data_IF_030941270744
#
_entry.id   IF_030941270744
#
_cell.length_a   1.000
_cell.length_b   1.000
_cell.length_c   1.000
_cell.angle_alpha   90.00
_cell.angle_beta   90.00
_cell.angle_gamma   90.00
#
_symmetry.space_group_name_H-M   'P 1'
#
loop_
_entity.id
_entity.type
_entity.pdbx_description
1 polymer ?
#
# COMPACT_ATOMS: atom_id res chain seq x y z
N UNK A 1 -11.55 8.47 -12.37
CA UNK A 1 -11.77 7.37 -11.56
C UNK A 1 -12.84 6.62 -10.59
N UNK A 2 -13.84 7.57 -10.85
CA UNK A 2 -14.99 7.23 -10.00
C UNK A 2 -15.93 6.07 -10.94
N UNK A 3 -15.43 5.87 -12.36
CA UNK A 3 -16.36 4.95 -13.21
C UNK A 3 -15.22 3.84 -13.57
N UNK A 4 -15.76 2.95 -14.12
CA UNK A 4 -15.29 1.88 -14.22
C UNK A 4 -13.95 1.97 -15.49
N UNK A 5 -14.78 2.59 -16.36
CA UNK A 5 -13.61 2.50 -17.52
C UNK A 5 -13.02 3.28 -17.43
N UNK A 6 -12.77 4.67 -16.86
CA UNK A 6 -11.82 5.62 -16.32
C UNK A 6 -11.20 4.68 -15.17
N UNK A 7 -11.35 3.84 -14.36
CA UNK A 7 -10.32 2.94 -13.99
C UNK A 7 -9.52 2.00 -14.49
N UNK A 8 -10.08 1.21 -15.48
CA UNK A 8 -9.64 0.36 -16.93
C UNK A 8 -8.49 1.40 -17.41
N UNK A 9 -8.76 2.22 -18.03
CA UNK A 9 -7.82 3.19 -18.19
C UNK A 9 -6.64 3.25 -17.64
N UNK A 10 -6.39 3.76 -16.13
CA UNK A 10 -5.72 4.41 -15.26
C UNK A 10 -5.07 2.92 -15.61
N UNK A 11 -5.44 1.87 -15.33
CA UNK A 11 -4.59 0.14 -14.64
C UNK A 11 -3.81 0.57 -16.23
N UNK A 12 -4.54 0.58 -17.42
CA UNK A 12 -3.54 -0.02 -18.86
C UNK A 12 -2.64 1.12 -18.87
N UNK A 13 -2.58 2.34 -18.49
CA UNK A 13 -1.90 3.38 -18.15
C UNK A 13 -0.49 3.02 -17.46
N UNK A 14 -0.98 2.76 -16.49
CA UNK A 14 0.16 2.03 -15.02
C UNK A 14 0.80 0.81 -15.31
N UNK A 15 0.22 -0.43 -15.90
CA UNK A 15 0.26 -1.62 -16.97
C UNK A 15 1.20 -1.42 -18.06
N UNK A 16 1.24 -0.26 -18.86
CA UNK A 16 2.25 0.40 -19.75
C UNK A 16 3.46 0.54 -19.54
N UNK A 17 3.15 1.69 -18.67
CA UNK A 17 4.41 2.25 -17.78
C UNK A 17 5.39 1.39 -17.11
N UNK A 18 4.83 0.38 -16.65
CA UNK A 18 5.73 -0.74 -15.95
C UNK A 18 6.47 -1.66 -16.90
N UNK A 19 5.41 -2.67 -17.89
CA UNK A 19 6.01 -2.75 -18.99
C UNK A 19 7.23 -2.02 -19.85
N UNK A 20 7.15 -0.91 -19.56
CA UNK A 20 8.19 -0.31 -20.31
C UNK A 20 9.62 0.07 -19.37
N UNK A 21 9.21 0.07 -17.99
CA UNK A 21 10.16 0.17 -17.35
C UNK A 21 11.10 -1.30 -17.18
N UNK A 22 10.34 -2.38 -17.14
CA UNK A 22 10.86 -3.70 -17.38
C UNK A 22 11.96 -3.54 -18.84
N UNK A 23 11.49 -2.86 -19.52
CA UNK A 23 12.36 -2.72 -21.22
C UNK A 23 13.67 -2.50 -21.01
N UNK A 24 13.66 -0.95 -20.10
CA UNK A 24 14.56 -0.25 -20.05
C UNK A 24 15.35 -1.00 -18.77
N UNK A 25 14.99 -1.23 -17.90
CA UNK A 25 15.89 -2.57 -16.77
C UNK A 25 16.72 -3.98 -18.18
N UNK A 26 16.04 -4.12 -18.81
CA UNK A 26 16.51 -5.28 -19.29
C UNK A 26 17.63 -4.42 -20.70
N UNK A 27 17.42 -3.14 -21.24
CA UNK A 27 18.34 -2.96 -22.07
C UNK A 27 19.30 -1.77 -21.52
N UNK A 28 19.51 -1.52 -20.09
CA UNK A 28 20.42 -0.99 -19.87
C UNK A 28 21.64 -1.20 -18.43
N UNK A 29 20.31 -1.67 -18.02
CA UNK A 29 20.95 -2.86 -16.82
C UNK A 29 20.78 -2.15 -15.36
N UNK A 30 20.06 -1.15 -15.26
CA UNK A 30 19.60 -0.32 -14.32
C UNK A 30 18.56 -0.99 -13.41
N UNK A 31 18.04 0.01 -12.25
CA UNK A 31 17.21 -0.51 -11.95
C UNK A 31 15.93 0.73 -11.49
N UNK A 32 15.04 0.43 -12.34
CA UNK A 32 14.02 1.46 -12.18
C UNK A 32 12.80 1.88 -11.50
N UNK A 33 11.82 2.43 -11.36
CA UNK A 33 10.76 2.66 -9.91
C UNK A 33 9.51 3.82 -11.21
N UNK A 34 8.71 3.02 -10.52
CA UNK A 34 7.40 3.69 -10.86
C UNK A 34 6.96 4.10 -9.55
N UNK A 35 7.10 5.55 -9.45
CA UNK A 35 6.82 6.26 -7.93
C UNK A 35 5.26 6.63 -8.08
N UNK A 36 4.86 7.02 -7.30
CA UNK A 36 3.50 7.62 -6.92
C UNK A 36 4.02 8.86 -6.11
N UNK A 37 4.10 9.73 -6.90
CA UNK A 37 5.34 11.84 -6.34
C UNK A 37 4.03 11.93 -6.44
N UNK A 38 4.36 12.62 -4.71
CA UNK A 38 3.40 13.68 -4.01
C UNK A 38 3.61 14.96 -4.62
N UNK A 39 2.77 15.61 -5.22
CA UNK A 39 2.91 16.76 -5.68
C UNK A 39 2.10 18.44 -5.13
N UNK A 40 2.72 19.17 -4.18
CA UNK A 40 1.57 19.90 -4.02
C UNK A 40 1.67 21.33 -4.24
N UNK A 41 2.55 21.93 -4.59
CA UNK A 41 2.33 23.01 -5.37
C UNK A 41 2.07 23.05 -6.71
N UNK A 42 2.41 21.08 -7.76
CA UNK A 42 2.21 21.36 -8.70
C UNK A 42 0.99 20.94 -8.85
N UNK A 43 0.27 20.19 -8.33
CA UNK A 43 -1.00 19.87 -8.95
C UNK A 43 -2.33 20.87 -8.82
N UNK A 44 -1.71 22.29 -7.94
CA UNK A 44 -2.72 23.71 -7.95
C UNK A 44 -1.86 24.08 -9.21
N UNK A 45 -0.76 24.31 -9.24
CA UNK A 45 -0.43 25.48 -10.58
C UNK A 45 -1.11 24.36 -11.75
N UNK A 46 -0.61 23.81 -12.24
CA UNK A 46 -0.72 23.03 -13.37
C UNK A 46 -2.76 23.05 -13.97
N UNK A 47 -3.40 22.91 -12.50
CA UNK A 47 -4.86 23.14 -12.78
C UNK A 47 -5.07 24.44 -12.83
N UNK A 48 -4.46 25.19 -12.31
CA UNK A 48 -4.75 26.53 -12.32
C UNK A 48 -4.37 27.54 -13.91
N UNK A 49 -3.46 27.22 -14.45
CA UNK A 49 -2.78 27.22 -15.83
C UNK A 49 -3.85 26.25 -16.66
N UNK A 50 -3.88 25.30 -17.03
CA UNK A 50 -4.46 24.97 -17.49
C UNK A 50 -6.39 24.92 -17.67
N UNK A 51 -7.05 25.62 -16.38
CA UNK A 51 -8.29 25.99 -16.39
C UNK A 51 -7.96 27.14 -17.08
N UNK A 52 -6.90 28.14 -17.01
CA UNK A 52 -6.95 29.52 -17.68
C UNK A 52 -7.24 29.04 -19.38
N UNK A 53 -6.26 28.46 -20.15
CA UNK A 53 -6.10 27.51 -21.45
C UNK A 53 -7.54 26.90 -22.20
N UNK A 54 -7.75 26.22 -21.21
CA UNK A 54 -8.73 25.09 -21.61
C UNK A 54 -10.00 25.40 -20.57
N UNK A 55 -10.76 26.32 -20.77
CA UNK A 55 -12.03 26.47 -19.59
C UNK A 55 -12.84 25.16 -19.40
N UNK A 56 -13.04 24.04 -20.37
CA UNK A 56 -13.71 23.08 -20.32
C UNK A 56 -13.35 21.70 -19.85
N UNK A 57 -11.60 22.12 -19.02
CA UNK A 57 -11.33 20.94 -18.55
C UNK A 57 -11.09 20.80 -17.38
N UNK A 58 -11.44 19.32 -17.21
CA UNK A 58 -12.27 18.93 -15.83
C UNK A 58 -11.02 18.52 -14.80
N UNK A 59 -11.23 19.27 -13.42
CA UNK A 59 -10.37 19.30 -12.21
C UNK A 59 -11.26 18.73 -10.89
N UNK A 60 -10.58 18.73 -9.92
CA UNK A 60 -11.18 18.11 -8.67
C UNK A 60 -11.94 19.10 -7.99
N UNK A 61 -12.19 20.26 -8.17
CA UNK A 61 -12.94 21.12 -8.41
C UNK A 61 -13.24 21.62 -9.31
N UNK A 62 -14.60 21.83 -9.60
CA UNK A 62 -15.06 22.63 -10.45
C UNK A 62 -15.74 24.31 -10.05
N UNK A 63 -15.72 24.49 -9.41
CA UNK A 63 -16.53 25.75 -9.01
C UNK A 63 -16.00 26.35 -7.53
N UNK A 64 -14.66 26.37 -7.79
CA UNK A 64 -13.75 27.04 -6.24
C UNK A 64 -12.38 26.69 -7.22
N UNK A 65 -10.88 27.24 -6.21
CA UNK A 65 -9.80 26.87 -6.59
C UNK A 65 -9.46 25.97 -7.25
N UNK A 66 -9.56 25.51 -8.75
CA UNK A 66 -8.49 24.34 -9.56
C UNK A 66 -7.43 23.56 -8.53
N UNK A 67 -7.77 22.60 -8.45
CA UNK A 67 -6.78 21.36 -8.25
C UNK A 67 -6.86 20.39 -9.25
N UNK A 68 -5.81 19.44 -8.92
CA UNK A 68 -5.57 17.99 -9.82
C UNK A 68 -5.52 17.04 -8.38
N UNK A 69 -5.67 15.74 -8.51
CA UNK A 69 -5.66 14.95 -7.19
C UNK A 69 -3.71 14.58 -7.15
N UNK A 70 -3.15 14.06 -6.77
CA UNK A 70 -2.10 13.76 -6.31
C UNK A 70 -2.30 12.14 -7.50
N UNK A 71 -1.74 11.56 -8.51
CA UNK A 71 -1.24 10.31 -9.07
C UNK A 71 -2.52 9.96 -8.84
N UNK A 72 -2.94 8.66 -9.03
CA UNK A 72 -4.45 7.47 -9.14
C UNK A 72 -5.38 7.86 -7.81
N UNK A 73 -4.39 8.92 -6.92
CA UNK A 73 -5.55 9.48 -5.84
C UNK A 73 -7.10 9.59 -6.33
N UNK A 74 -7.83 8.96 -5.42
CA UNK A 74 -9.57 9.23 -5.70
C UNK A 74 -9.19 10.95 -5.30
N UNK A 75 -10.60 11.60 -5.70
CA UNK A 75 -10.72 13.25 -5.22
C UNK A 75 -11.34 12.99 -3.69
N UNK A 76 -10.91 13.89 -2.75
CA UNK A 76 -11.25 14.05 -1.73
C UNK A 76 -12.44 13.55 -1.06
N UNK A 77 -13.55 14.71 -1.89
CA UNK A 77 -14.74 14.36 -1.71
C UNK A 77 -15.55 13.33 -2.14
N UNK A 78 -15.26 11.91 -2.58
CA UNK A 78 -15.63 11.03 -2.82
C UNK A 78 -16.46 10.07 -2.28
N UNK A 79 -16.38 9.93 -1.30
CA UNK A 79 -16.83 9.51 -0.14
C UNK A 79 -16.20 9.60 1.54
N UNK A 80 -17.10 8.88 2.11
CA UNK A 80 -17.17 8.76 3.86
C UNK A 80 -17.08 7.77 4.10
N UNK A 81 -16.74 6.78 3.50
CA UNK A 81 -16.60 5.20 3.54
C UNK A 81 -15.69 4.88 3.22
N UNK A 82 -14.88 4.55 4.01
CA UNK A 82 -13.13 4.14 3.46
C UNK A 82 -13.11 2.90 3.36
N UNK A 83 -13.78 2.05 2.86
CA UNK A 83 -14.12 0.42 2.35
C UNK A 83 -14.11 0.76 1.14
N UNK A 84 -15.14 1.56 0.83
CA UNK A 84 -15.66 2.27 -0.48
C UNK A 84 -14.53 2.48 -1.36
N UNK A 85 -13.68 3.58 -0.76
CA UNK A 85 -12.59 4.20 -1.25
C UNK A 85 -11.31 3.27 -1.01
N UNK A 86 -10.82 2.36 -0.40
CA UNK A 86 -9.98 2.04 -0.40
C UNK A 86 -10.29 0.34 -1.77
N UNK A 87 -11.47 -0.04 -2.10
CA UNK A 87 -11.93 -0.91 -3.32
C UNK A 87 -11.94 0.15 -4.54
N UNK A 88 -11.30 1.16 -4.36
CA UNK A 88 -11.18 1.90 -5.95
C UNK A 88 -9.54 1.74 -5.79
N UNK A 89 -9.09 2.44 -4.73
CA UNK A 89 -7.74 2.17 -4.52
C UNK A 89 -6.59 1.06 -4.35
N UNK A 90 -6.68 0.56 -4.25
CA UNK A 90 -6.45 -1.38 -4.07
C UNK A 90 -5.24 -1.75 -4.99
N UNK A 91 -6.19 -1.39 -6.27
CA UNK A 91 -5.83 -2.03 -7.58
C UNK A 91 -4.90 -1.60 -8.16
N UNK A 92 -5.09 0.14 -8.17
CA UNK A 92 -4.35 1.18 -8.74
C UNK A 92 -3.11 1.32 -7.80
N UNK A 93 -3.18 1.42 -6.31
CA UNK A 93 -2.03 2.15 -5.60
C UNK A 93 -0.88 0.81 -5.81
N UNK A 94 -1.56 -0.89 -5.93
CA UNK A 94 -0.83 -1.87 -6.16
C UNK A 94 0.25 -2.15 -7.43
N UNK A 95 0.06 -0.93 -8.27
CA UNK A 95 0.33 -1.00 -9.74
C UNK A 95 1.91 -0.26 -9.16
N UNK A 96 2.04 0.63 -8.61
CA UNK A 96 3.33 1.46 -8.42
C UNK A 96 4.22 0.51 -7.78
N UNK A 97 5.74 0.93 -7.39
CA UNK A 97 6.13 0.13 -7.43
C UNK A 97 7.39 0.95 -5.73
N UNK A 98 7.07 2.13 -6.08
CA UNK A 98 7.61 3.00 -4.87
C UNK A 98 6.80 4.12 -4.94
N UNK A 99 6.22 5.11 -3.40
CA UNK A 99 5.83 6.46 -2.96
C UNK A 99 4.16 6.30 -2.69
N UNK A 100 3.57 5.01 -3.09
CA UNK A 100 2.38 4.93 -2.92
C UNK A 100 1.89 4.90 -1.58
N UNK A 101 0.90 5.47 -1.48
CA UNK A 101 0.40 5.53 -0.08
C UNK A 101 -1.22 6.08 -0.02
N UNK A 102 -2.02 5.50 0.99
CA UNK A 102 -3.46 6.08 0.61
C UNK A 102 -3.55 6.41 2.36
N UNK A 103 -3.66 7.83 2.79
CA UNK A 103 -4.31 8.57 3.26
C UNK A 103 -5.74 8.47 3.93
N UNK A 104 -5.81 7.73 4.90
CA UNK A 104 -7.27 8.01 5.58
C UNK A 104 -7.48 9.35 6.58
N UNK A 105 -8.07 10.13 6.28
CA UNK A 105 -8.78 11.52 6.53
C UNK A 105 -9.61 11.24 7.58
N UNK A 106 -9.29 10.98 8.74
CA UNK A 106 -10.53 11.43 9.86
C UNK A 106 -10.74 12.56 10.34
N UNK A 107 -11.67 12.80 10.63
CA UNK A 107 -12.17 14.21 11.76
C UNK A 107 -11.83 14.92 12.88
N UNK A 108 -11.10 13.23 13.39
CA UNK A 108 -10.60 13.18 14.98
C UNK A 108 -9.88 12.14 15.12
N UNK A 109 -9.58 12.37 16.52
CA UNK A 109 -8.67 10.83 17.01
C UNK A 109 -9.38 9.73 16.93
N UNK A 110 -9.29 8.82 16.57
CA UNK A 110 -10.01 7.28 17.24
C UNK A 110 -10.22 7.05 18.49
N UNK A 111 -11.31 7.05 18.68
CA UNK A 111 -11.54 6.74 20.27
C UNK A 111 -11.17 5.90 21.00
N UNK A 112 -9.85 4.94 20.58
CA UNK A 112 -8.59 4.18 21.50
C UNK A 112 -8.03 3.22 20.33
N UNK A 113 -6.77 2.92 20.89
CA UNK A 113 -6.07 2.35 20.44
C UNK A 113 -6.50 0.83 20.13
N UNK A 114 -7.61 0.43 20.39
CA UNK A 114 -8.20 -1.03 20.06
C UNK A 114 -8.83 -0.49 18.60
N UNK A 115 -9.70 0.49 18.69
CA UNK A 115 -10.46 0.71 17.18
C UNK A 115 -9.37 0.47 16.38
N UNK A 116 -8.28 1.81 16.77
CA UNK A 116 -7.25 1.60 15.26
C UNK A 116 -6.65 0.95 14.97
N UNK A 117 -5.49 -0.49 15.95
CA UNK A 117 -5.40 -1.51 15.74
C UNK A 117 -6.95 -2.38 15.29
N UNK A 118 -7.68 -2.59 15.02
CA UNK A 118 -9.20 -3.33 14.77
C UNK A 118 -9.39 -2.52 13.18
N UNK A 119 -8.94 -1.31 12.95
CA UNK A 119 -9.20 -0.60 11.81
C UNK A 119 -8.17 -1.06 10.76
N UNK A 120 -6.92 -1.19 11.44
CA UNK A 120 -5.36 -1.09 10.42
C UNK A 120 -5.75 -2.96 10.04
N UNK A 121 -5.85 -3.62 11.05
CA UNK A 121 -6.43 -5.44 10.96
C UNK A 121 -6.81 -5.53 9.63
N UNK A 122 -8.26 -4.68 10.00
CA UNK A 122 -9.51 -5.19 8.75
C UNK A 122 -8.91 -4.36 7.04
N UNK A 123 -8.25 -3.73 7.58
CA UNK A 123 -7.63 -2.93 6.06
C UNK A 123 -6.55 -4.19 5.65
N UNK A 124 -5.39 -4.57 6.31
CA UNK A 124 -4.48 -5.64 5.85
C UNK A 124 -4.53 -6.69 5.67
N UNK A 125 -6.43 -7.56 6.20
CA UNK A 125 -6.24 -8.66 6.25
C UNK A 125 -7.44 -8.71 4.43
N UNK A 126 -8.01 -7.65 4.28
CA UNK A 126 -8.94 -6.96 2.78
C UNK A 126 -8.09 -6.91 1.57
N UNK A 127 -7.06 -5.96 1.80
CA UNK A 127 -6.38 -5.24 0.97
C UNK A 127 -5.11 -5.53 0.84
N UNK A 128 -4.44 -4.94 -0.16
CA UNK A 128 -3.19 -5.52 -0.62
C UNK A 128 -2.25 -4.37 -0.63
N UNK A 129 -2.94 -2.87 -0.67
CA UNK A 129 -2.22 -1.40 -0.18
C UNK A 129 -0.76 -1.84 0.70
N UNK A 130 0.07 -1.59 0.21
CA UNK A 130 1.55 -1.79 0.87
C UNK A 130 1.40 -0.36 1.80
N UNK A 131 0.92 0.47 2.01
CA UNK A 131 1.65 1.61 2.52
C UNK A 131 -0.40 2.54 2.78
N UNK A 132 -0.40 2.73 4.14
CA UNK A 132 -1.48 3.37 4.81
C UNK A 132 -1.38 4.32 5.86
N UNK A 133 -2.17 5.28 5.94
CA UNK A 133 -1.92 5.99 7.24
C UNK A 133 -3.56 6.32 7.77
N UNK A 134 -3.54 6.47 9.44
CA UNK A 134 -4.69 7.39 10.08
C UNK A 134 -4.32 8.09 10.15
N UNK A 135 -4.65 9.59 9.77
CA UNK A 135 -4.83 11.07 9.60
C UNK A 135 -5.56 11.88 10.12
N UNK A 136 -5.82 11.99 11.49
CA UNK A 136 -6.22 13.09 11.76
C UNK A 136 -6.39 14.23 12.10
N UNK A 137 -7.18 15.34 12.18
CA UNK A 137 -7.16 16.53 12.11
C UNK A 137 -6.85 16.75 13.83
N UNK A 138 -6.24 17.81 13.99
CA UNK A 138 -5.74 18.23 15.23
C UNK A 138 -5.63 19.69 15.51
N UNK A 139 -6.41 20.64 16.33
CA UNK A 139 -5.61 22.03 16.55
C UNK A 139 -4.96 22.18 17.54
N UNK A 140 -4.05 23.09 17.66
CA UNK A 140 -2.59 23.51 18.71
C UNK A 140 -3.24 24.97 18.99
N UNK A 141 -3.96 25.11 20.51
CA UNK A 141 -3.79 26.36 21.34
C UNK A 141 -2.21 26.87 21.90
N UNK A 142 -1.63 28.06 21.56
CA UNK A 142 -0.52 28.30 22.44
C UNK A 142 -0.14 28.31 23.85
N UNK A 143 -1.92 28.17 24.40
CA UNK A 143 -1.59 28.33 25.70
C UNK A 143 -2.04 27.04 26.21
N UNK A 144 -3.46 26.46 25.95
CA UNK A 144 -3.69 25.21 26.18
C UNK A 144 -3.35 23.34 25.48
N UNK A 145 -2.41 24.11 24.33
CA UNK A 145 -1.80 23.11 23.86
C UNK A 145 -3.15 21.80 22.76
N UNK A 146 -3.09 20.95 22.53
CA UNK A 146 -3.85 19.88 21.92
C UNK A 146 -5.39 19.89 22.38
N UNK A 147 -6.16 20.20 21.16
CA UNK A 147 -7.29 20.12 20.86
C UNK A 147 -7.57 19.57 19.97
N UNK A 148 -8.79 18.58 20.00
CA UNK A 148 -8.96 17.22 18.79
C UNK A 148 -9.81 18.12 17.96
N UNK A 149 -9.87 18.05 16.71
CA UNK A 149 -10.47 18.39 15.51
C UNK A 149 -9.90 19.57 15.16
N UNK A 150 -10.94 20.04 13.94
CA UNK A 150 -10.62 21.05 13.72
C UNK A 150 -10.95 22.59 14.42
N UNK A 151 -10.27 23.26 14.98
CA UNK A 151 -11.04 24.08 15.79
C UNK A 151 -10.05 25.09 15.61
N UNK A 152 -10.76 26.43 15.35
CA UNK A 152 -9.62 27.93 14.37
C UNK A 152 -9.84 28.71 16.01
N UNK A 153 -10.64 28.52 16.85
CA UNK A 153 -10.77 29.22 17.98
C UNK A 153 -10.31 28.19 19.02
N UNK A 154 -9.57 28.71 19.99
CA UNK A 154 -9.65 27.92 21.30
C UNK A 154 -10.93 27.66 22.19
N UNK A 155 -11.95 26.95 22.70
CA UNK A 155 -13.03 26.74 23.34
C UNK A 155 -12.79 27.68 24.64
N UNK A 156 -11.68 27.23 25.32
CA UNK A 156 -11.28 27.89 26.85
C UNK A 156 -10.76 28.99 27.27
N UNK A 157 -9.54 29.71 25.92
CA UNK A 157 -9.36 31.33 25.96
C UNK A 157 -9.66 31.78 24.91
N UNK A 158 -10.72 31.70 24.04
CA UNK A 158 -10.89 32.60 22.79
C UNK A 158 -10.01 32.68 21.88
N UNK A 159 -8.93 32.49 22.19
CA UNK A 159 -7.31 32.95 20.71
C UNK A 159 -7.46 31.94 19.76
N UNK A 160 -7.43 32.35 18.77
CA UNK A 160 -6.73 31.90 17.08
C UNK A 160 -5.82 30.58 17.24
N UNK A 161 -6.40 29.38 16.67
CA UNK A 161 -5.16 27.97 17.22
C UNK A 161 -4.92 28.15 15.99
N UNK A 162 -3.56 26.96 15.85
CA UNK A 162 -3.22 26.63 14.39
C UNK A 162 -3.93 24.99 14.12
N UNK A 163 -4.66 25.00 12.99
CA UNK A 163 -5.07 23.66 12.76
C UNK A 163 -4.23 22.84 11.68
N UNK A 164 -4.09 21.21 12.01
CA UNK A 164 -2.82 20.62 11.91
C UNK A 164 -3.97 19.62 11.03
N UNK A 165 -3.18 19.18 9.68
CA UNK A 165 -3.76 18.60 8.81
C UNK A 165 -2.77 18.01 8.36
N UNK A 166 -2.75 16.45 7.68
CA UNK A 166 -1.52 15.88 6.63
C UNK A 166 -1.91 17.05 4.99
N UNK A 167 -1.15 17.57 4.86
CA UNK A 167 -0.93 17.90 3.61
C UNK A 167 -1.04 16.71 2.42
N UNK A 168 0.07 16.23 2.49
CA UNK A 168 0.47 14.97 1.30
C UNK A 168 1.13 14.14 2.56
N UNK A 169 2.26 14.03 2.93
CA UNK A 169 3.21 13.19 3.80
C UNK A 169 3.03 13.59 4.62
N UNK A 170 3.37 14.56 5.33
CA UNK A 170 3.56 15.59 6.80
C UNK A 170 2.56 15.75 7.27
N UNK A 171 2.28 16.42 8.79
CA UNK A 171 1.70 17.72 8.99
C UNK A 171 1.89 19.14 9.27
N UNK A 172 1.48 20.00 8.68
CA UNK A 172 1.35 21.46 8.61
C UNK A 172 -0.27 21.64 8.75
N UNK A 173 0.00 23.35 9.31
CA UNK A 173 -0.72 23.97 9.64
C UNK A 173 -1.84 24.81 7.77
N UNK A 174 -3.18 24.16 7.72
CA UNK A 174 -4.02 24.08 7.19
C UNK A 174 -3.70 25.66 6.52
N UNK A 175 -3.87 26.69 7.50
CA UNK A 175 -3.18 28.12 7.00
C UNK A 175 -2.51 28.60 6.89
N UNK A 176 -1.05 27.79 6.38
CA UNK A 176 0.11 27.89 5.39
C UNK A 176 -0.33 27.06 4.56
N UNK A 177 -1.17 26.38 3.38
CA UNK A 177 -0.87 25.61 2.79
C UNK A 177 -1.26 26.92 1.38
N UNK A 178 -1.25 26.31 0.07
CA UNK A 178 -1.64 27.21 -0.90
C UNK A 178 -2.84 26.57 -1.29
N UNK A 179 -3.25 27.69 -2.13
CA UNK A 179 -4.67 27.83 -2.39
C UNK A 179 -5.54 26.84 -2.79
N UNK A 180 -4.79 25.91 -3.49
CA UNK A 180 -5.29 24.96 -4.22
C UNK A 180 -5.23 23.77 -2.93
N UNK A 181 -4.43 23.35 -2.18
CA UNK A 181 -4.21 22.59 -0.86
C UNK A 181 -5.42 22.73 -0.25
N UNK A 182 -5.64 24.54 0.23
CA UNK A 182 -6.59 25.01 1.21
C UNK A 182 -8.02 24.48 0.77
N UNK A 183 -8.36 24.74 -0.91
CA UNK A 183 -9.24 23.72 -1.67
C UNK A 183 -9.28 22.50 -1.02
N UNK A 184 -8.47 22.12 -1.87
CA UNK A 184 -8.73 20.31 -1.17
C UNK A 184 -8.92 19.93 0.28
N UNK A 185 -8.77 20.83 0.74
CA UNK A 185 -8.54 20.52 2.50
C UNK A 185 -10.51 20.93 3.35
N UNK A 186 -10.91 21.97 2.36
CA UNK A 186 -12.27 22.21 2.36
C UNK A 186 -13.27 20.89 1.65
N UNK A 187 -13.00 20.73 0.69
CA UNK A 187 -13.37 19.31 -0.15
C UNK A 187 -13.37 18.07 0.17
N UNK A 188 -12.53 17.72 1.66
CA UNK A 188 -12.60 16.98 1.95
C UNK A 188 -13.48 16.03 2.78
N UNK A 189 -14.38 15.03 2.32
CA UNK A 189 -14.92 14.10 3.24
C UNK A 189 -14.17 13.44 4.18
N UNK A 190 -14.29 14.14 5.32
CA UNK A 190 -13.64 12.52 6.41
C UNK A 190 -14.09 10.96 6.60
N UNK A 191 -13.49 10.53 6.92
CA UNK A 191 -13.98 9.09 7.17
C UNK A 191 -14.63 8.60 8.41
N UNK A 192 -15.97 8.29 7.78
CA UNK A 192 -17.04 7.89 9.45
C UNK A 192 -16.70 6.30 9.64
N UNK A 193 -15.83 5.81 10.36
CA UNK A 193 -15.23 4.56 10.83
C UNK A 193 -16.77 3.64 10.94
N UNK A 194 -17.52 4.17 12.17
CA UNK A 194 -18.76 3.88 12.28
C UNK A 194 -19.79 3.85 11.24
N UNK A 195 -19.36 4.42 10.34
CA UNK A 195 -20.77 3.91 9.18
C UNK A 195 -19.94 3.30 8.17
N UNK A 196 -18.96 2.99 7.84
CA UNK A 196 -18.12 2.29 6.86
C UNK A 196 -18.22 0.62 7.08
N UNK A 197 -18.69 0.13 5.75
CA UNK A 197 -18.98 -1.34 5.82
C UNK A 197 -17.84 -1.90 4.52
N UNK A 198 -17.39 -2.80 4.90
CA UNK A 198 -16.72 -3.59 4.73
C UNK A 198 -17.71 -4.66 3.37
N UNK A 199 -17.63 -4.64 1.97
CA UNK A 199 -18.67 -5.01 1.23
C UNK A 199 -18.07 -5.84 0.55
N UNK A 200 -16.82 -6.25 0.34
CA UNK A 200 -15.98 -7.36 0.25
C UNK A 200 -15.90 -8.08 0.79
N UNK A 201 -16.17 -9.87 0.07
CA UNK A 201 -16.18 -10.78 0.58
C UNK A 201 -14.76 -10.88 1.40
N UNK A 202 -14.27 -11.24 2.22
CA UNK A 202 -12.83 -10.72 3.11
C UNK A 202 -11.99 -12.44 1.95
N UNK A 203 -11.40 -11.68 2.33
CA UNK A 203 -10.25 -12.99 1.72
C UNK A 203 -10.10 -13.83 2.99
N UNK A 204 -11.41 -14.06 3.75
CA UNK A 204 -11.77 -15.08 5.03
C UNK A 204 -12.20 -15.67 4.28
N UNK A 205 -12.88 -16.09 3.14
CA UNK A 205 -12.95 -17.49 2.41
C UNK A 205 -11.75 -17.93 2.02
N UNK A 206 -10.16 -17.09 1.85
CA UNK A 206 -8.61 -17.90 1.43
C UNK A 206 -8.90 -17.16 3.26
N UNK A 207 -9.17 -18.28 4.15
CA UNK A 207 -8.35 -18.72 5.02
C UNK A 207 -6.88 -17.80 5.03
N UNK A 208 -6.64 -17.00 5.75
CA UNK A 208 -4.96 -16.73 5.89
C UNK A 208 -5.36 -17.52 7.40
N UNK A 209 -5.16 -19.15 7.09
CA UNK A 209 -4.38 -20.14 7.81
C UNK A 209 -3.23 -19.08 8.27
N UNK A 210 -2.59 -18.54 8.95
CA UNK A 210 -1.51 -18.46 9.80
C UNK A 210 -0.60 -19.35 9.31
N UNK A 211 -0.08 -19.47 7.80
CA UNK A 211 1.01 -20.28 7.90
C UNK A 211 0.07 -21.53 8.32
N UNK A 212 -0.23 -22.84 7.44
CA UNK A 212 -0.28 -23.66 8.20
C UNK A 212 1.05 -23.97 9.06
N UNK A 213 1.23 -24.24 9.98
CA UNK A 213 2.34 -24.33 10.64
C UNK A 213 3.09 -25.76 9.70
N UNK A 214 4.21 -25.55 8.87
CA UNK A 214 4.55 -26.81 8.05
C UNK A 214 5.01 -27.93 8.73
N UNK A 215 4.23 -29.00 8.24
CA UNK A 215 4.39 -29.78 9.07
C UNK A 215 5.65 -30.84 8.35
N UNK A 216 6.94 -31.22 9.52
CA UNK A 216 8.00 -31.38 8.73
C UNK A 216 7.95 -32.31 7.60
N UNK A 217 8.92 -31.97 7.31
CA UNK A 217 9.01 -32.58 5.59
C UNK A 217 8.79 -34.09 5.86
N UNK A 218 7.90 -35.04 5.09
CA UNK A 218 7.82 -36.14 5.28
C UNK A 218 8.86 -36.69 4.57
N UNK A 219 9.38 -37.83 4.67
CA UNK A 219 10.63 -38.35 3.97
C UNK A 219 9.64 -38.80 2.51
N UNK A 220 10.87 -37.75 1.74
CA UNK A 220 10.66 -38.14 0.16
C UNK A 220 10.28 -36.52 -0.32
N UNK A 221 9.87 -35.72 0.22
CA UNK A 221 9.54 -34.55 0.00
C UNK A 221 10.80 -33.81 -0.62
N UNK A 222 10.82 -33.18 -2.25
CA UNK A 222 11.85 -32.56 -2.68
C UNK A 222 11.59 -31.15 -2.57
N UNK A 223 12.50 -30.44 -2.03
CA UNK A 223 12.59 -28.88 -1.62
C UNK A 223 13.36 -27.97 -2.92
N UNK A 224 12.34 -27.53 -3.36
CA UNK A 224 13.44 -26.30 -4.19
C UNK A 224 13.15 -24.90 -4.05
N UNK A 225 14.44 -24.14 -3.84
CA UNK A 225 14.35 -22.71 -3.38
C UNK A 225 14.19 -22.12 -5.01
N UNK A 226 13.45 -21.36 -5.40
CA UNK A 226 13.05 -20.82 -6.23
C UNK A 226 13.88 -19.30 -6.05
N UNK A 227 14.68 -19.23 -6.86
CA UNK A 227 15.81 -17.53 -6.79
C UNK A 227 15.42 -16.75 -8.24
N UNK A 228 15.87 -15.11 -8.22
CA UNK A 228 16.31 -14.72 -9.49
C UNK A 228 17.78 -14.70 -9.43
N UNK A 229 18.21 -14.07 -10.18
CA UNK A 229 19.66 -13.82 -10.66
C UNK A 229 20.46 -12.28 -9.56
N UNK A 230 19.32 -11.50 -9.43
CA UNK A 230 19.90 -10.10 -8.92
C UNK A 230 19.28 -9.96 -7.14
N UNK A 231 18.17 -11.09 -6.90
CA UNK A 231 17.71 -11.19 -5.66
C UNK A 231 19.03 -11.40 -4.40
N UNK A 232 18.94 -9.79 -3.71
CA UNK A 232 19.61 -10.04 -2.51
C UNK A 232 19.13 -10.97 -1.21
N UNK A 233 17.95 -11.27 -1.30
CA UNK A 233 17.00 -11.87 0.04
C UNK A 233 16.91 -13.19 -0.56
N UNK A 234 17.54 -13.52 -1.66
CA UNK A 234 17.92 -15.16 -2.15
C UNK A 234 19.18 -15.51 -1.49
N UNK A 235 19.94 -15.20 -1.70
CA UNK A 235 21.31 -15.29 -1.05
C UNK A 235 21.44 -15.79 0.35
N UNK A 236 20.41 -14.47 0.64
CA UNK A 236 20.20 -14.74 2.30
C UNK A 236 18.99 -16.60 2.70
N UNK A 237 18.48 -16.63 1.94
CA UNK A 237 17.51 -17.64 2.29
C UNK A 237 18.57 -19.09 1.74
N UNK A 238 19.23 -19.59 1.03
CA UNK A 238 20.18 -19.95 0.74
C UNK A 238 21.35 -19.88 2.07
N UNK A 239 21.99 -19.07 2.34
CA UNK A 239 22.87 -19.42 3.56
C UNK A 239 22.00 -19.54 4.52
N UNK A 240 21.03 -19.43 4.77
CA UNK A 240 20.08 -20.07 5.88
C UNK A 240 19.97 -20.84 6.32
N UNK A 241 19.07 -22.36 4.54
CA UNK A 241 19.18 -23.27 4.54
C UNK A 241 20.47 -24.16 4.84
N UNK A 242 21.41 -23.48 4.02
CA UNK A 242 22.95 -24.35 4.39
C UNK A 242 23.46 -24.72 5.91
N UNK A 243 22.80 -23.00 6.57
CA UNK A 243 23.32 -23.21 8.00
C UNK A 243 22.79 -24.42 8.82
N UNK A 244 21.66 -24.56 7.93
CA UNK A 244 20.65 -25.57 8.89
C UNK A 244 20.20 -26.81 8.37
N UNK A 245 21.99 -26.83 7.69
CA UNK A 245 21.89 -28.65 6.95
C UNK A 245 20.85 -28.60 6.28
N UNK A 246 19.42 -28.20 5.57
CA UNK A 246 18.28 -28.42 5.30
C UNK A 246 19.07 -28.37 3.64
N UNK A 247 18.76 -29.70 3.07
CA UNK A 247 19.27 -30.03 1.30
C UNK A 247 17.70 -29.97 0.55
N UNK A 248 18.18 -29.36 -0.65
CA UNK A 248 17.14 -28.06 -1.51
C UNK A 248 17.77 -28.03 -2.50
N UNK A 249 17.40 -27.93 -3.89
CA UNK A 249 17.36 -28.07 -5.03
C UNK A 249 17.25 -26.15 -5.78
N UNK A 250 17.91 -25.64 -5.63
CA UNK A 250 17.92 -24.21 -6.31
C UNK A 250 17.22 -24.94 -7.84
N UNK A 251 16.59 -23.48 -7.74
CA UNK A 251 15.73 -22.92 -9.25
C UNK A 251 15.57 -21.88 -9.68
N UNK A 252 16.17 -21.21 -10.61
CA UNK A 252 16.52 -19.57 -11.20
C UNK A 252 15.43 -19.37 -11.86
N UNK A 253 14.85 -18.56 -11.35
CA UNK A 253 13.11 -18.64 -12.32
C UNK A 253 13.41 -18.08 -13.45
N UNK A 254 14.38 -17.35 -13.62
CA UNK A 254 14.20 -16.76 -15.11
C UNK A 254 15.18 -18.48 -16.22
N UNK A 255 15.64 -18.84 -15.29
CA UNK A 255 16.16 -20.15 -16.39
C UNK A 255 15.28 -21.50 -16.20
N UNK A 256 14.02 -21.35 -15.41
CA UNK A 256 13.33 -22.31 -15.62
C UNK A 256 11.47 -21.50 -15.62
N UNK A 257 11.35 -21.10 -16.68
CA UNK A 257 10.16 -20.76 -16.80
C UNK A 257 8.98 -21.67 -16.35
N UNK A 258 8.93 -23.00 -17.12
CA UNK A 258 8.12 -23.95 -17.12
C UNK A 258 7.59 -24.58 -15.45
N UNK A 259 9.12 -24.76 -14.53
CA UNK A 259 8.93 -24.59 -13.26
C UNK A 259 8.25 -23.91 -12.56
N UNK A 260 8.63 -22.39 -12.97
CA UNK A 260 8.13 -21.09 -12.09
C UNK A 260 6.55 -21.60 -12.79
N UNK A 261 6.33 -21.58 -13.63
CA UNK A 261 4.83 -20.94 -14.20
C UNK A 261 3.95 -22.41 -13.46
N UNK A 262 4.45 -24.17 -13.56
CA UNK A 262 3.86 -25.07 -12.85
C UNK A 262 3.67 -24.74 -11.06
N UNK A 263 4.60 -24.16 -10.70
CA UNK A 263 4.67 -24.27 -9.34
C UNK A 263 3.47 -22.67 -9.04
N UNK A 264 3.11 -22.17 -9.69
CA UNK A 264 2.71 -20.64 -9.66
C UNK A 264 3.55 -19.75 -8.88
N UNK A 265 5.04 -19.93 -8.72
CA UNK A 265 5.08 -18.68 -8.21
C UNK A 265 5.89 -17.53 -8.86
N UNK A 266 5.29 -16.71 -7.75
CA UNK A 266 5.31 -15.26 -8.41
C UNK A 266 6.17 -14.14 -7.50
N UNK A 267 7.12 -14.99 -6.47
CA UNK A 267 8.17 -14.17 -5.87
C UNK A 267 9.37 -14.85 -5.65
N UNK A 268 10.09 -14.44 -5.37
CA UNK A 268 11.66 -14.50 -4.84
C UNK A 268 11.96 -14.28 -3.83
N UNK A 269 12.69 -14.79 -2.15
CA UNK A 269 12.44 -16.43 -2.66
C UNK A 269 11.29 -16.70 -2.57
N UNK A 270 11.01 -18.38 -3.04
CA UNK A 270 9.77 -18.88 -2.65
C UNK A 270 10.85 -20.26 -2.49
N UNK A 271 10.32 -21.00 -1.48
CA UNK A 271 10.85 -22.54 -0.75
C UNK A 271 9.57 -23.02 -1.81
N UNK A 272 9.46 -24.22 -1.96
CA UNK A 272 8.54 -25.06 -2.71
C UNK A 272 9.08 -26.46 -1.68
N UNK A 273 7.73 -27.34 -1.41
CA UNK A 273 7.94 -28.63 -0.80
C UNK A 273 7.27 -29.21 -2.03
N UNK A 274 7.50 -30.37 -2.40
CA UNK A 274 6.90 -30.99 -3.39
C UNK A 274 6.81 -32.49 -2.73
N UNK A 275 5.17 -32.10 -2.58
CA UNK A 275 4.89 -33.37 -1.62
C UNK A 275 3.65 -34.24 -2.19
N UNK A 276 3.38 -35.05 -1.90
CA UNK A 276 2.71 -36.68 -2.39
C UNK A 276 1.09 -35.63 -3.08
N UNK A 277 0.95 -34.79 -2.80
CA UNK A 277 -0.37 -34.51 -2.76
C UNK A 277 -0.92 -32.92 -3.22
N UNK A 278 -0.27 -32.09 -2.91
CA UNK A 278 0.03 -30.32 -3.56
C UNK A 278 0.95 -29.64 -2.91
N UNK A 279 1.93 -29.65 -3.99
CA UNK A 279 3.09 -28.50 -3.61
C UNK A 279 2.80 -27.25 -2.31
N UNK A 280 3.60 -27.43 -1.29
CA UNK A 280 3.85 -26.25 -0.42
C UNK A 280 4.28 -25.05 -0.89
N UNK A 281 4.14 -24.05 -0.89
CA UNK A 281 5.01 -22.84 -0.90
C UNK A 281 5.21 -21.82 0.16
N UNK A 282 6.56 -21.86 1.16
CA UNK A 282 7.03 -20.45 1.69
C UNK A 282 7.38 -19.61 1.04
N UNK A 283 6.74 -18.27 0.44
CA UNK A 283 7.36 -16.85 0.20
C UNK A 283 7.61 -16.05 0.87
N UNK A 284 9.02 -15.81 0.62
CA UNK A 284 9.65 -14.47 1.39
C UNK A 284 11.05 -14.87 2.13
N UNK A 285 11.67 -14.20 2.75
CA UNK A 285 13.13 -14.58 3.45
C UNK A 285 12.77 -14.83 4.99
N UNK A 286 11.85 -14.04 5.47
CA UNK A 286 11.40 -14.39 7.13
C UNK A 286 10.39 -15.44 7.21
N UNK A 287 9.53 -15.94 6.28
CA UNK A 287 8.87 -17.68 6.57
C UNK A 287 9.23 -18.60 6.01
N UNK A 288 10.80 -17.86 5.31
CA UNK A 288 12.07 -19.32 5.21
C UNK A 288 13.06 -19.41 5.91
N UNK A 289 13.13 -18.34 6.77
CA UNK A 289 14.12 -18.50 7.78
C UNK A 289 13.12 -19.38 9.21
N UNK A 290 12.13 -18.77 9.54
CA UNK A 290 11.32 -19.93 10.36
C UNK A 290 11.24 -21.14 10.08
N UNK A 291 10.98 -21.50 9.08
CA UNK A 291 11.38 -22.72 8.61
C UNK A 291 12.78 -23.79 8.38
N UNK A 292 13.53 -22.93 8.34
CA UNK A 292 15.09 -23.66 8.91
C UNK A 292 15.20 -23.48 10.18
N UNK A 293 14.58 -22.34 10.98
CA UNK A 293 14.83 -22.79 12.65
C UNK A 293 13.99 -23.83 13.43
N UNK A 294 12.63 -24.20 12.64
CA UNK A 294 12.04 -25.48 13.12
C UNK A 294 13.20 -26.90 12.81
N UNK A 295 13.53 -26.83 11.40
CA UNK A 295 13.97 -28.04 11.24
C UNK A 295 15.27 -28.34 12.04
N UNK A 296 15.87 -27.55 12.15
CA UNK A 296 17.19 -27.71 13.11
C UNK A 296 16.83 -27.85 14.63
N UNK A 297 15.71 -27.30 15.10
CA UNK A 297 15.47 -28.00 16.74
C UNK A 297 14.74 -29.22 16.34
N UNK A 298 13.99 -29.68 15.32
CA UNK A 298 13.35 -31.05 14.94
C UNK A 298 14.55 -32.36 14.79
N UNK A 299 16.08 -31.79 14.22
CA UNK A 299 16.95 -32.40 14.32
C UNK A 299 17.85 -32.47 14.93
N UNK A 300 17.75 -31.79 16.37
CA UNK A 300 18.10 -31.69 17.77
C UNK A 300 17.54 -32.41 18.49
N UNK A 301 16.55 -33.18 18.24
CA UNK A 301 16.26 -33.99 19.19
C UNK A 301 16.18 -35.29 18.80
#
# INVERSE_FOLDING_TARGET
LTHPETQAFAKDVLNHMRERLSDYQEQYGDLYNLEATPAESTTYRFAKHDKAEFPGIITANENGTPYYTNSSHLPVGYTEDIFSALDVQDELQTLYTSGTVFHAFLGEKLPSWQAAAALVRKIAENYKLPYYTMSPTYSVCADHGYLSGEQYTCPICGRTTEVYSRITGYYRPVQNWNDGKTQEFKDRKVYDISASQLRRAGRAGAQVTAPAEPSGAAEGTELMLFTTRTCPNCRQAENLLQKADIPYRKVVAEESPELTTRYGVRQAPTLVLDGADQPEKITGLGPIKKFAERQRTQAAV
#
